data_IF_358767869448
#
_entry.id   IF_358767869448
#
_cell.length_a   1.000
_cell.length_b   1.000
_cell.length_c   1.000
_cell.angle_alpha   90.00
_cell.angle_beta   90.00
_cell.angle_gamma   90.00
#
_symmetry.space_group_name_H-M   'P 1'
#
loop_
_entity.id
_entity.type
_entity.pdbx_description
1 polymer ?
#
# COMPACT_ATOMS: atom_id res chain seq x y z
N UNK A 1 20.03 28.48 1.67
CA UNK A 1 19.28 28.68 -0.24
C UNK A 1 19.28 27.24 0.23
N UNK A 2 18.62 26.64 -0.57
CA UNK A 2 17.97 24.87 -0.87
C UNK A 2 18.70 24.99 -2.15
N UNK A 3 19.81 24.57 -1.91
CA UNK A 3 20.96 23.86 -3.50
C UNK A 3 20.32 23.68 -4.59
N UNK A 4 20.16 24.36 -5.68
CA UNK A 4 19.08 24.10 -7.15
C UNK A 4 17.90 22.89 -6.74
N UNK A 5 16.93 23.64 -7.42
CA UNK A 5 15.27 23.04 -7.60
C UNK A 5 15.69 21.57 -8.02
N UNK A 6 15.00 20.65 -7.50
CA UNK A 6 14.48 19.28 -8.16
C UNK A 6 13.23 19.06 -8.00
N UNK A 7 12.92 17.93 -8.67
CA UNK A 7 11.87 17.33 -8.55
C UNK A 7 10.64 16.70 -6.66
N UNK A 8 11.93 17.31 -5.81
CA UNK A 8 11.59 17.18 -4.43
C UNK A 8 11.44 18.50 -3.51
N UNK A 9 12.11 19.86 -4.49
CA UNK A 9 12.03 21.08 -3.61
C UNK A 9 10.59 21.03 -2.77
N UNK A 10 10.13 21.18 -3.13
CA UNK A 10 8.59 21.09 -2.39
C UNK A 10 8.12 20.22 -1.59
N UNK A 11 8.74 18.88 -1.32
CA UNK A 11 8.96 18.03 -0.52
C UNK A 11 9.33 18.27 0.74
N UNK A 12 11.07 18.98 0.08
CA UNK A 12 11.95 19.34 1.25
C UNK A 12 11.75 20.34 1.90
N UNK A 13 10.71 21.28 1.18
CA UNK A 13 10.11 22.66 1.82
C UNK A 13 9.00 21.65 3.31
N UNK A 14 8.27 21.17 3.04
CA UNK A 14 7.11 20.41 3.83
C UNK A 14 7.51 20.01 4.84
N UNK A 15 8.77 18.74 4.85
CA UNK A 15 9.43 17.96 5.78
C UNK A 15 10.81 18.53 6.76
N UNK A 16 11.07 19.07 5.90
CA UNK A 16 12.66 19.92 6.11
C UNK A 16 13.78 18.95 5.46
N UNK A 17 15.09 19.20 5.64
CA UNK A 17 15.82 18.33 5.08
C UNK A 17 15.87 16.76 6.00
N UNK A 18 15.68 16.97 7.45
CA UNK A 18 15.80 15.79 8.34
C UNK A 18 14.99 14.63 7.51
N UNK A 19 13.85 15.54 7.73
CA UNK A 19 12.71 14.52 7.37
C UNK A 19 12.61 13.86 5.90
N UNK A 20 13.33 14.51 4.69
CA UNK A 20 13.46 13.93 3.52
C UNK A 20 15.05 13.13 3.72
N UNK A 21 15.69 13.44 4.25
CA UNK A 21 16.70 12.48 4.46
C UNK A 21 16.64 10.92 5.08
N UNK A 22 15.36 11.36 6.06
CA UNK A 22 14.82 9.92 6.55
C UNK A 22 14.27 9.08 5.49
N UNK A 23 13.17 9.89 4.63
CA UNK A 23 12.49 9.45 3.41
C UNK A 23 13.15 8.80 2.19
N UNK A 24 14.54 9.35 2.19
CA UNK A 24 15.53 8.97 1.16
C UNK A 24 16.17 7.36 1.81
N UNK A 25 16.29 7.19 3.17
CA UNK A 25 17.45 6.20 3.42
C UNK A 25 15.88 5.02 4.00
N UNK A 26 14.71 5.25 4.19
CA UNK A 26 13.48 4.90 4.27
C UNK A 26 13.60 3.51 3.33
N UNK A 27 13.13 2.09 3.77
CA UNK A 27 12.46 1.11 2.49
C UNK A 27 11.49 0.60 3.03
N UNK A 28 10.47 0.86 1.88
CA UNK A 28 9.05 0.09 1.76
C UNK A 28 9.24 -0.89 1.00
N UNK A 29 8.16 -1.92 1.02
CA UNK A 29 7.48 -2.77 0.71
C UNK A 29 6.04 -2.88 0.72
N UNK A 30 5.93 -2.72 -0.58
CA UNK A 30 4.66 -2.70 -0.81
C UNK A 30 3.51 -3.85 -2.09
N UNK A 31 2.93 -4.35 -1.65
CA UNK A 31 2.34 -5.97 -1.67
C UNK A 31 0.88 -5.50 -2.24
N UNK A 32 1.02 -6.05 -3.47
CA UNK A 32 -0.04 -5.68 -4.32
C UNK A 32 0.13 -4.14 -4.73
N UNK A 33 0.48 -4.43 -6.51
CA UNK A 33 0.18 -3.34 -7.12
C UNK A 33 -1.06 -2.71 -8.18
N UNK A 34 -2.20 -3.33 -7.90
CA UNK A 34 -3.31 -2.98 -7.90
C UNK A 34 -3.88 -1.51 -8.00
N UNK A 35 -5.46 -0.71 -7.80
CA UNK A 35 -5.76 0.29 -7.88
C UNK A 35 -4.90 1.02 -6.42
N UNK A 36 -5.40 0.39 -5.74
CA UNK A 36 -4.93 0.63 -3.98
C UNK A 36 -3.46 1.26 -4.14
N UNK A 37 -2.38 -0.33 -4.40
CA UNK A 37 -1.05 -0.16 -4.40
C UNK A 37 -0.54 0.60 -5.00
N UNK A 38 -0.40 0.58 -6.70
CA UNK A 38 -0.33 1.44 -7.40
C UNK A 38 -0.38 3.20 -7.29
N UNK A 39 -1.50 3.62 -6.71
CA UNK A 39 -1.50 4.93 -6.18
C UNK A 39 -0.50 5.02 -4.69
N UNK A 40 -0.75 3.93 -4.05
CA UNK A 40 0.58 4.10 -2.50
C UNK A 40 1.77 4.74 -3.58
N UNK A 41 1.90 3.66 -4.40
CA UNK A 41 3.38 3.79 -5.07
C UNK A 41 4.06 4.86 -5.37
N UNK A 42 3.18 5.51 -6.26
CA UNK A 42 3.03 6.99 -7.13
C UNK A 42 3.33 7.86 -6.10
N UNK A 43 2.57 8.17 -4.98
CA UNK A 43 2.75 8.55 -3.73
C UNK A 43 4.17 8.86 -2.75
N UNK A 44 4.33 7.59 -2.54
CA UNK A 44 6.05 7.07 -1.96
C UNK A 44 6.95 7.97 -2.52
N UNK A 45 6.96 7.57 -3.78
CA UNK A 45 8.41 7.37 -5.17
C UNK A 45 8.15 9.09 -5.32
N UNK A 46 7.18 9.85 -5.45
CA UNK A 46 6.84 11.59 -5.54
C UNK A 46 6.98 12.03 -4.17
N UNK A 47 6.72 11.50 -3.48
CA UNK A 47 7.47 12.05 -2.13
C UNK A 47 8.88 11.95 -1.29
N UNK A 48 9.64 10.92 -2.50
CA UNK A 48 11.24 11.22 -1.99
C UNK A 48 11.28 9.73 -1.22
N UNK A 49 10.82 8.91 -1.12
CA UNK A 49 10.76 7.17 -0.37
C UNK A 49 12.12 6.50 -1.59
N UNK A 50 13.36 6.46 -1.13
CA UNK A 50 14.46 6.34 -1.86
C UNK A 50 14.28 5.05 -2.25
N UNK A 51 13.94 3.88 -1.56
CA UNK A 51 13.81 2.55 -1.83
C UNK A 51 12.36 1.88 -1.71
N UNK A 52 12.11 1.85 -2.53
CA UNK A 52 11.04 1.01 -2.99
C UNK A 52 10.94 -0.21 -3.19
N UNK A 53 10.20 -1.16 -2.87
CA UNK A 53 10.06 -2.67 -3.41
C UNK A 53 8.59 -3.04 -3.72
N UNK A 54 8.23 -3.76 -5.14
CA UNK A 54 6.78 -3.86 -5.23
C UNK A 54 6.55 -5.46 -5.47
N UNK A 55 5.40 -5.96 -4.59
CA UNK A 55 5.58 -7.43 -4.97
C UNK A 55 3.67 -7.31 -5.42
N UNK A 56 4.18 -7.70 -6.87
CA UNK A 56 2.75 -8.35 -7.52
C UNK A 56 2.83 -9.69 -8.54
N UNK A 57 1.74 -10.37 -9.27
CA UNK A 57 1.95 -11.43 -10.03
C UNK A 57 1.84 -11.62 -11.28
N UNK A 58 0.78 -10.17 -10.84
CA UNK A 58 -0.40 -10.27 -12.37
C UNK A 58 0.32 -8.74 -13.44
N UNK A 59 -0.32 -9.14 -14.61
CA UNK A 59 -0.58 -8.25 -15.45
C UNK A 59 -1.21 -7.01 -15.31
N UNK A 60 -1.23 -5.96 -16.30
CA UNK A 60 -2.19 -5.24 -16.56
C UNK A 60 -3.07 -5.76 -17.67
N UNK A 61 -4.42 -5.65 -17.37
CA UNK A 61 -5.66 -5.68 -18.18
C UNK A 61 -6.86 -4.41 -18.64
N UNK A 62 -7.51 -4.75 -19.63
CA UNK A 62 -7.85 -3.54 -20.34
C UNK A 62 -9.57 -3.47 -19.05
N UNK A 63 -9.51 -4.18 -18.34
CA UNK A 63 -10.09 -4.28 -17.18
C UNK A 63 -10.22 -3.34 -15.82
N UNK A 64 -8.60 -3.20 -15.97
CA UNK A 64 -7.91 -2.45 -15.27
C UNK A 64 -8.12 -0.74 -15.54
N UNK A 65 -8.09 -0.30 -16.42
CA UNK A 65 -8.39 1.15 -17.13
C UNK A 65 -9.14 2.08 -16.12
N UNK A 66 -10.17 1.21 -15.55
CA UNK A 66 -11.23 2.27 -14.69
C UNK A 66 -10.51 2.79 -13.57
N UNK A 67 -9.43 2.06 -12.69
CA UNK A 67 -8.75 2.21 -11.44
C UNK A 67 -7.63 2.19 -10.94
N UNK A 68 -6.33 1.98 -12.25
CA UNK A 68 -4.86 1.16 -11.94
C UNK A 68 -4.15 2.11 -12.69
N UNK A 69 -3.24 3.09 -11.90
CA UNK A 69 -2.37 4.00 -12.35
C UNK A 69 -1.44 3.04 -13.52
N UNK A 70 -1.44 3.16 -14.75
CA UNK A 70 -0.36 2.27 -15.66
C UNK A 70 -0.95 1.33 -16.46
N UNK A 71 -2.51 1.14 -16.13
CA UNK A 71 -2.78 0.49 -17.30
C UNK A 71 -3.30 0.61 -18.11
N UNK A 72 -2.82 1.81 -18.48
CA UNK A 72 -2.53 1.93 -20.30
C UNK A 72 -1.23 0.64 -20.99
N UNK A 73 -0.16 0.07 -20.14
CA UNK A 73 0.36 -0.83 -20.44
C UNK A 73 -0.25 -2.45 -20.74
N UNK A 74 -0.77 -2.50 -21.45
CA UNK A 74 -1.78 -4.00 -21.73
C UNK A 74 -0.82 -4.90 -21.44
N UNK A 75 -1.17 -5.84 -21.15
CA UNK A 75 -0.45 -6.95 -21.44
C UNK A 75 1.31 -7.44 -20.36
N UNK A 76 1.66 -5.62 -19.92
CA UNK A 76 2.85 -5.61 -19.23
C UNK A 76 2.75 -5.91 -17.72
N UNK A 77 3.82 -6.89 -17.08
CA UNK A 77 4.14 -6.76 -15.87
C UNK A 77 3.55 -5.91 -14.98
N UNK A 78 3.04 -5.62 -13.89
CA UNK A 78 2.48 -4.29 -13.42
C UNK A 78 3.64 -4.52 -12.39
N UNK A 79 4.43 -4.53 -11.94
CA UNK A 79 5.70 -4.23 -11.38
C UNK A 79 6.46 -3.73 -11.96
N UNK A 80 7.02 -4.13 -12.93
CA UNK A 80 8.24 -3.42 -14.22
C UNK A 80 7.55 -2.36 -14.57
N UNK A 81 6.50 -1.79 -14.89
CA UNK A 81 5.82 -0.91 -15.64
C UNK A 81 6.37 0.51 -14.27
N UNK A 82 5.76 -0.41 -13.19
CA UNK A 82 6.38 1.09 -11.93
C UNK A 82 8.03 1.14 -11.95
N UNK A 83 8.44 0.03 -12.50
CA UNK A 83 9.86 0.41 -12.10
C UNK A 83 10.44 0.82 -13.09
N UNK A 84 9.89 0.83 -14.52
CA UNK A 84 10.20 1.59 -15.23
C UNK A 84 10.01 3.35 -14.97
N UNK A 85 8.85 3.82 -14.50
CA UNK A 85 8.65 4.97 -14.12
C UNK A 85 9.30 5.65 -13.04
N UNK A 86 9.98 4.76 -12.02
CA UNK A 86 10.41 5.31 -10.71
C UNK A 86 11.97 4.17 -10.31
N UNK A 87 12.85 5.04 -10.67
CA UNK A 87 14.29 4.49 -10.45
C UNK A 87 14.24 4.08 -8.72
N UNK A 88 13.78 4.27 -7.91
CA UNK A 88 13.55 3.80 -6.40
C UNK A 88 13.01 2.66 -6.54
N UNK A 89 12.10 2.21 -7.42
CA UNK A 89 11.36 0.52 -7.30
C UNK A 89 12.27 -0.66 -8.03
N UNK A 90 11.89 -1.19 -7.10
CA UNK A 90 12.59 -2.61 -7.56
C UNK A 90 11.54 -3.27 -7.77
N UNK A 91 11.68 -4.39 -8.58
CA UNK A 91 9.94 -5.07 -8.77
C UNK A 91 10.32 -6.41 -8.63
N UNK A 92 9.39 -7.01 -8.12
CA UNK A 92 9.15 -8.72 -7.51
C UNK A 92 7.97 -9.25 -8.07
N UNK A 93 8.08 -9.82 -9.27
CA UNK A 93 6.85 -10.86 -9.85
C UNK A 93 6.90 -11.79 -8.88
N UNK A 94 6.14 -11.64 -8.23
CA UNK A 94 5.44 -13.12 -7.57
C UNK A 94 4.31 -13.22 -6.80
N UNK A 95 3.99 -14.46 -6.57
CA UNK A 95 2.48 -14.40 -5.80
C UNK A 95 3.23 -14.37 -3.76
N UNK A 96 2.29 -13.64 -3.46
CA UNK A 96 2.27 -13.67 -1.87
C UNK A 96 1.58 -14.70 -1.67
N UNK A 97 2.26 -16.22 -1.01
CA UNK A 97 1.77 -17.15 -0.72
C UNK A 97 3.00 -17.72 0.54
N UNK A 98 2.69 -19.06 0.88
CA UNK A 98 3.48 -19.72 2.28
C UNK A 98 4.68 -19.78 1.83
N UNK A 99 5.24 -20.21 0.59
CA UNK A 99 6.56 -20.21 0.20
C UNK A 99 7.27 -18.97 -0.11
N UNK A 100 6.93 -18.29 -0.58
CA UNK A 100 7.48 -16.48 -0.66
C UNK A 100 7.91 -15.99 0.66
N UNK A 101 6.51 -16.49 1.37
CA UNK A 101 6.59 -16.02 2.91
C UNK A 101 7.78 -16.24 3.66
N UNK A 102 8.10 -18.06 3.77
CA UNK A 102 9.27 -18.29 4.54
C UNK A 102 10.61 -17.65 3.86
N UNK A 103 10.71 -17.88 2.67
CA UNK A 103 12.04 -17.54 2.01
C UNK A 103 12.31 -15.76 1.65
N UNK A 104 11.52 -14.88 1.86
CA UNK A 104 11.10 -13.78 1.80
C UNK A 104 11.93 -12.84 3.02
N UNK A 105 12.92 -12.30 3.01
CA UNK A 105 13.61 -11.25 4.30
C UNK A 105 12.68 -10.04 4.15
N UNK A 106 11.75 -10.29 5.04
CA UNK A 106 11.21 -8.81 5.54
C UNK A 106 11.65 -7.99 6.72
N UNK A 107 12.35 -8.39 7.25
CA UNK A 107 13.40 -7.72 8.22
C UNK A 107 14.25 -6.39 7.77
N UNK A 108 14.65 -6.48 6.72
CA UNK A 108 15.52 -5.26 5.46
C UNK A 108 13.94 -4.53 5.52
N UNK A 109 13.11 -4.37 5.70
CA UNK A 109 12.23 -3.47 5.30
C UNK A 109 11.83 -2.17 6.55
N UNK A 110 11.31 -1.35 7.00
CA UNK A 110 11.18 -0.10 7.74
C UNK A 110 9.47 -0.30 7.64
N UNK A 111 8.95 -0.39 7.04
CA UNK A 111 7.37 -0.72 6.20
C UNK A 111 7.23 -1.79 5.26
N UNK A 112 5.68 -2.44 5.97
CA UNK A 112 5.03 -2.76 4.63
C UNK A 112 3.56 -2.16 4.81
N UNK A 113 3.47 -2.19 3.36
CA UNK A 113 2.31 -1.79 3.10
C UNK A 113 1.32 -3.29 2.49
N UNK A 114 0.32 -3.18 3.16
CA UNK A 114 -0.88 -4.76 2.66
C UNK A 114 -2.19 -3.78 1.77
N UNK A 115 -1.85 -3.99 0.12
CA UNK A 115 -2.51 -3.75 -1.07
C UNK A 115 -3.14 -4.65 -1.32
N UNK A 116 -3.11 -5.71 -1.13
CA UNK A 116 -3.95 -7.11 -1.21
C UNK A 116 -5.22 -7.25 -1.25
N UNK A 117 -5.83 -8.09 -2.25
CA UNK A 117 -7.27 -8.36 -1.96
C UNK A 117 -7.47 -9.95 -1.74
N UNK A 118 -6.40 -10.69 -2.03
CA UNK A 118 -7.28 -12.00 -1.54
C UNK A 118 -6.65 -12.17 0.11
N UNK A 119 -7.64 -12.86 0.99
CA UNK A 119 -7.91 -12.85 2.44
C UNK A 119 -6.67 -13.70 2.85
N UNK A 120 -6.35 -15.23 2.35
CA UNK A 120 -5.64 -15.79 2.42
C UNK A 120 -3.83 -15.05 2.93
N UNK A 121 -4.06 -14.86 1.46
CA UNK A 121 -2.60 -13.86 1.84
C UNK A 121 -2.24 -12.49 2.55
N UNK A 122 -3.85 -11.78 2.84
CA UNK A 122 -3.38 -10.93 3.64
C UNK A 122 -3.39 -11.37 5.55
N UNK A 123 -3.77 -12.25 5.25
CA UNK A 123 -3.94 -12.79 7.03
C UNK A 123 -2.30 -13.65 7.13
N UNK A 124 -1.73 -14.16 6.15
CA UNK A 124 -0.32 -15.01 6.16
C UNK A 124 0.60 -13.72 6.22
N UNK A 125 0.35 -12.52 5.50
CA UNK A 125 1.45 -11.43 5.74
C UNK A 125 1.22 -10.91 7.12
N UNK A 126 0.51 -10.46 7.63
CA UNK A 126 0.16 -9.90 8.84
C UNK A 126 0.59 -10.66 10.11
N UNK A 127 0.53 -12.02 9.85
CA UNK A 127 0.93 -12.87 10.80
C UNK A 127 2.62 -12.91 10.76
N UNK A 128 3.15 -12.88 9.30
CA UNK A 128 4.91 -13.04 9.12
C UNK A 128 5.38 -12.09 9.13
N UNK A 129 4.18 -10.65 9.35
CA UNK A 129 5.20 -9.34 9.49
C UNK A 129 5.48 -8.94 11.18
N UNK A 130 3.81 -9.64 11.82
CA UNK A 130 3.91 -9.51 13.30
C UNK A 130 4.73 -10.35 13.88
N UNK A 131 5.12 -11.46 13.39
CA UNK A 131 6.53 -12.27 14.03
C UNK A 131 8.06 -11.58 14.02
N UNK A 132 8.05 -10.39 13.37
CA UNK A 132 9.32 -10.05 13.19
C UNK A 132 8.92 -8.66 14.21
N UNK A 133 10.26 -8.03 14.53
CA UNK A 133 10.73 -7.15 15.57
C UNK A 133 10.57 -5.87 14.34
N UNK A 134 10.45 -4.51 14.70
CA UNK A 134 10.95 -3.52 14.20
C UNK A 134 9.88 -3.22 13.03
N UNK A 135 9.13 -3.88 12.56
CA UNK A 135 8.77 -3.83 11.12
C UNK A 135 7.18 -3.41 11.11
N UNK A 136 6.84 -1.76 10.68
CA UNK A 136 5.78 -1.03 10.73
C UNK A 136 4.87 -2.17 9.72
N UNK A 137 3.89 -1.67 9.77
CA UNK A 137 2.52 -2.31 9.11
C UNK A 137 1.20 -1.73 8.95
N UNK A 138 0.60 -1.48 7.89
CA UNK A 138 -0.41 -0.71 7.13
C UNK A 138 -1.47 -1.73 6.16
N UNK A 139 -2.39 -1.90 6.01
CA UNK A 139 -2.89 -2.58 5.50
C UNK A 139 -5.09 -1.62 4.94
N UNK A 140 -4.89 -2.00 3.19
CA UNK A 140 -5.81 -1.43 2.70
C UNK A 140 -6.88 -2.50 2.90
N UNK A 141 -8.02 -2.25 3.60
CA UNK A 141 -9.62 -2.30 3.29
C UNK A 141 -10.07 -2.60 1.98
N UNK A 142 -11.54 -2.32 1.41
CA UNK A 142 -12.20 -2.51 0.04
C UNK A 142 -12.20 -1.07 -0.08
N UNK A 143 -11.81 -0.94 -0.84
CA UNK A 143 -11.98 0.18 -2.05
C UNK A 143 -13.23 0.36 -3.14
N UNK A 144 -13.96 -0.61 -3.23
CA UNK A 144 -14.52 -1.25 -4.33
C UNK A 144 -16.67 -0.95 -3.77
N UNK A 145 -17.13 -0.59 -4.83
CA UNK A 145 -18.86 -0.67 -4.34
C UNK A 145 -18.65 0.87 -3.73
N UNK A 146 -18.08 1.92 -3.73
CA UNK A 146 -17.42 3.32 -3.55
C UNK A 146 -17.34 4.47 -4.32
N UNK A 147 -18.22 5.55 -3.72
CA UNK A 147 -17.93 6.97 -4.95
C UNK A 147 -17.53 7.77 -4.28
N UNK A 148 -17.85 8.23 -2.63
CA UNK A 148 -17.76 9.38 -2.13
C UNK A 148 -15.64 8.89 -1.25
N UNK A 149 -15.05 9.59 -2.42
CA UNK A 149 -13.40 9.30 -0.96
C UNK A 149 -13.35 10.39 -0.01
N UNK A 150 -14.22 11.49 0.57
CA UNK A 150 -13.89 12.15 1.67
C UNK A 150 -14.62 11.53 3.06
N UNK A 151 -15.31 9.83 2.51
CA UNK A 151 -15.38 9.27 3.96
C UNK A 151 -14.62 8.40 3.93
N UNK A 152 -13.34 7.78 3.38
CA UNK A 152 -12.13 6.75 3.65
C UNK A 152 -11.17 7.96 4.50
N UNK A 153 -10.86 6.87 5.44
CA UNK A 153 -10.30 6.90 6.77
C UNK A 153 -9.41 6.20 7.70
N UNK A 154 -8.14 6.67 8.26
CA UNK A 154 -7.69 5.41 8.99
C UNK A 154 -8.20 4.76 10.42
N UNK A 155 -8.42 3.97 10.53
CA UNK A 155 -8.62 3.18 12.23
C UNK A 155 -8.24 2.18 12.20
N UNK A 156 -8.10 1.05 13.75
CA UNK A 156 -7.78 0.11 13.66
C UNK A 156 -8.40 -1.05 12.80
N UNK A 157 -7.45 -2.19 12.28
CA UNK A 157 -8.25 -3.12 12.00
C UNK A 157 -9.85 -3.74 12.74
N UNK A 158 -9.91 -3.77 13.95
CA UNK A 158 -10.76 -4.02 14.72
C UNK A 158 -11.87 -3.20 14.83
N UNK A 159 -11.83 -2.27 14.33
CA UNK A 159 -13.01 -0.84 14.26
C UNK A 159 -13.49 -0.78 12.57
N UNK A 160 -13.50 -1.60 12.16
CA UNK A 160 -13.82 -0.67 10.53
C UNK A 160 -15.34 -1.39 10.77
N UNK A 161 -15.99 -0.30 10.00
CA UNK A 161 -17.40 -0.91 9.36
C UNK A 161 -17.54 -0.75 7.58
N UNK A 162 -18.92 -1.34 7.71
CA UNK A 162 -19.58 -1.18 6.10
C UNK A 162 -18.82 -1.69 4.87
N UNK A 163 -17.58 -2.82 5.47
CA UNK A 163 -16.93 -2.97 4.75
C UNK A 163 -16.80 -4.99 4.49
N UNK A 164 -16.89 -5.94 3.52
CA UNK A 164 -17.03 -6.98 4.08
C UNK A 164 -15.67 -7.53 4.04
N UNK A 165 -14.75 -6.77 3.22
CA UNK A 165 -12.96 -7.34 3.30
C UNK A 165 -12.80 -7.26 4.61
N UNK A 166 -12.60 -6.59 5.05
CA UNK A 166 -12.64 -5.85 6.75
C UNK A 166 -13.04 -6.69 7.65
N UNK A 167 -14.38 -6.98 7.57
CA UNK A 167 -14.79 -8.56 8.24
C UNK A 167 -14.32 -10.09 7.77
N UNK A 168 -14.69 -10.12 6.82
CA UNK A 168 -13.64 -11.40 6.58
C UNK A 168 -12.65 -11.40 6.61
N UNK A 169 -11.58 -10.09 6.70
CA UNK A 169 -10.37 -10.24 7.16
C UNK A 169 -9.96 -10.31 8.61
N UNK A 170 -10.57 -9.59 9.25
CA UNK A 170 -11.01 -9.61 10.80
C UNK A 170 -11.23 -11.25 11.19
N UNK A 171 -12.31 -11.52 10.76
CA UNK A 171 -12.88 -12.99 10.99
C UNK A 171 -11.35 -14.49 11.01
N UNK A 172 -10.54 -14.06 10.00
CA UNK A 172 -9.68 -15.15 9.77
C UNK A 172 -8.11 -14.65 10.61
N UNK A 173 -8.12 -13.43 10.88
CA UNK A 173 -7.06 -12.97 11.93
C UNK A 173 -7.41 -13.56 13.22
N UNK A 174 -8.54 -13.69 13.85
CA UNK A 174 -9.15 -14.21 14.76
C UNK A 174 -8.66 -15.72 14.42
N UNK A 175 -9.00 -16.57 13.79
CA UNK A 175 -8.78 -17.69 13.61
C UNK A 175 -7.62 -18.48 13.50
N UNK A 176 -6.93 -17.46 12.96
CA UNK A 176 -5.50 -17.83 13.25
C UNK A 176 -4.11 -17.57 14.68
N UNK A 177 -5.27 -17.40 15.28
CA UNK A 177 -4.67 -16.51 17.02
C UNK A 177 -4.07 -14.95 16.72
N UNK A 178 -4.31 -14.27 15.98
CA UNK A 178 -3.32 -12.93 15.70
C UNK A 178 -4.19 -12.64 16.85
N UNK A 179 -3.11 -11.17 17.70
CA UNK A 179 -3.65 -11.13 18.56
C UNK A 179 -3.18 -9.39 18.50
N UNK A 180 -2.59 -8.93 17.66
CA UNK A 180 -2.48 -7.47 17.71
C UNK A 180 -3.08 -6.51 16.60
N UNK A 181 -2.88 -5.69 16.73
CA UNK A 181 -3.85 -4.38 16.38
C UNK A 181 -2.86 -3.57 15.33
N UNK A 182 -3.69 -2.89 14.29
CA UNK A 182 -2.33 -2.38 13.06
C UNK A 182 -4.04 -1.57 12.74
N UNK A 183 -2.89 -0.37 12.32
CA UNK A 183 -3.70 0.77 11.28
C UNK A 183 -4.81 -0.06 9.89
N UNK A 184 -5.63 0.61 9.22
CA UNK A 184 -5.65 -0.07 8.22
C UNK A 184 -6.84 1.41 7.38
N UNK A 185 -6.64 1.51 6.24
CA UNK A 185 -7.46 2.40 5.36
C UNK A 185 -8.78 2.04 4.92
N UNK A 186 -9.64 2.10 5.92
CA UNK A 186 -10.95 1.90 4.66
C UNK A 186 -12.10 3.04 4.38
N UNK A 187 -13.31 2.77 3.86
CA UNK A 187 -14.28 3.76 4.37
C UNK A 187 -15.38 3.24 5.19
N UNK A 188 -16.23 4.86 5.42
CA UNK A 188 -17.59 4.59 6.40
C UNK A 188 -19.00 4.74 4.92
N UNK A 189 -18.61 5.05 4.22
CA UNK A 189 -20.00 4.60 3.30
C UNK A 189 -20.54 3.26 3.15
N UNK A 190 -21.51 3.09 2.74
CA UNK A 190 -22.28 1.59 2.35
C UNK A 190 -21.65 1.51 0.91
N UNK A 191 -21.77 0.26 0.94
CA UNK A 191 -21.76 -0.10 -0.77
C UNK A 191 -22.33 0.41 -1.47
N UNK A 192 -22.65 1.00 -2.88
CA UNK A 192 -23.67 1.43 -3.57
C UNK A 192 -24.24 0.32 -4.92
N UNK A 193 -23.57 -0.34 -4.88
CA UNK A 193 -23.76 -1.84 -5.79
C UNK A 193 -23.46 -2.76 -5.82
N UNK A 194 -24.25 -4.15 -6.02
CA UNK A 194 -23.93 -5.50 -5.64
C UNK A 194 -22.46 -6.15 -6.61
N UNK A 195 -22.12 -5.71 -7.78
CA UNK A 195 -21.25 -5.72 -8.17
C UNK A 195 -19.53 -5.08 -7.72
N UNK A 196 -18.85 -5.43 -8.13
CA UNK A 196 -17.39 -5.56 -7.77
C UNK A 196 -17.10 -4.14 -8.69
N UNK A 197 -18.32 -2.66 -8.47
CA UNK A 197 -17.68 -1.68 -9.38
C UNK A 197 -16.59 -0.73 -8.61
N UNK A 198 -15.78 -0.10 -9.54
CA UNK A 198 -14.32 0.88 -8.84
C UNK A 198 -14.13 1.91 -9.33
N UNK A 199 -14.20 3.04 -8.69
CA UNK A 199 -13.86 4.33 -9.39
C UNK A 199 -12.40 4.95 -8.49
N UNK A 200 -11.67 5.36 -10.06
CA UNK A 200 -9.99 5.47 -9.20
C UNK A 200 -10.31 6.74 -8.03
N UNK A 201 -11.34 7.60 -8.22
CA UNK A 201 -11.61 8.46 -7.18
C UNK A 201 -11.40 7.94 -5.54
N UNK A 202 -11.36 6.95 -5.60
CA UNK A 202 -11.92 6.40 -3.84
C UNK A 202 -10.65 5.50 -4.09
N UNK A 203 -10.81 4.29 -5.04
CA UNK A 203 -9.37 3.45 -4.66
C UNK A 203 -7.56 3.92 -4.77
N UNK A 204 -7.59 5.28 -5.44
CA UNK A 204 -6.50 6.17 -5.44
C UNK A 204 -6.54 6.67 -4.25
N UNK A 205 -7.77 7.29 -4.12
CA UNK A 205 -7.78 8.00 -2.21
C UNK A 205 -7.18 6.66 -1.12
N UNK A 206 -7.54 5.83 -1.45
CA UNK A 206 -7.01 4.66 -0.25
C UNK A 206 -5.26 4.63 -0.26
N UNK A 207 -5.32 4.50 -1.45
CA UNK A 207 -3.38 4.26 -2.03
C UNK A 207 -3.08 5.53 -1.17
N UNK A 208 -3.22 7.14 -1.28
CA UNK A 208 -3.16 8.71 -0.55
C UNK A 208 -3.57 7.74 0.91
N UNK A 209 -3.85 7.62 1.50
CA UNK A 209 -4.01 7.42 3.01
C UNK A 209 -3.07 6.89 3.09
N UNK A 210 -2.83 5.50 2.27
CA UNK A 210 -1.58 4.67 2.79
C UNK A 210 -0.18 5.02 2.65
N UNK A 211 0.01 5.59 1.94
CA UNK A 211 1.46 7.03 1.36
C UNK A 211 1.21 7.55 2.82
N UNK A 212 0.46 8.22 2.73
CA UNK A 212 0.17 9.22 3.94
C UNK A 212 0.75 8.83 5.42
N UNK A 213 0.18 7.63 5.54
CA UNK A 213 0.62 7.33 7.00
C UNK A 213 2.02 6.68 7.12
N UNK A 214 2.16 5.85 5.65
CA UNK A 214 4.01 5.69 5.47
C UNK A 214 4.86 6.87 6.07
N UNK A 215 4.82 7.79 5.15
CA UNK A 215 5.26 8.92 5.33
C UNK A 215 5.21 10.09 6.15
N UNK A 216 4.16 9.99 7.28
CA UNK A 216 4.06 10.44 8.28
C UNK A 216 5.15 9.44 9.58
N UNK A 217 4.76 8.65 9.66
CA UNK A 217 5.51 7.01 10.26
C UNK A 217 7.16 7.32 10.26
N UNK A 218 7.57 7.65 8.84
CA UNK A 218 9.26 7.10 8.66
C UNK A 218 9.78 8.78 9.17
N UNK A 219 8.90 9.88 8.73
CA UNK A 219 9.57 11.14 8.99
C UNK A 219 9.85 11.43 10.86
N UNK A 220 8.28 10.52 11.39
CA UNK A 220 8.19 10.53 13.04
C UNK A 220 9.38 9.55 13.96
N UNK A 221 10.03 8.83 13.18
CA UNK A 221 11.06 7.84 13.76
C UNK A 221 12.35 8.70 14.18
N UNK A 222 12.41 8.16 15.33
CA UNK A 222 13.74 9.64 16.00
C UNK A 222 14.94 8.43 15.42
#
# INVERSE_FOLDING_TARGET
MIENDDKFTRIKWLFGKDGFEKLQNAKVLICGAGGVGGACTEVLARSGVGNLAIIDKDIFEITNQNRQIGSEFLGEKKVDVFARKFECVTPIFARIDDDFLQNFDFSKFDFVVDAIDDIPAKVALANKVFSLNNVNFISSMGGAKRINPALVELTSIWKTTNDALAKKFRYELRKSGFNCDFMVVYSKEEPVCENLGSFMGVTATFGNFLASYVVKKLIEKE
#
